data_IF_294546329970
#
_entry.id   IF_294546329970
#
_cell.length_a   1.000
_cell.length_b   1.000
_cell.length_c   1.000
_cell.angle_alpha   90.00
_cell.angle_beta   90.00
_cell.angle_gamma   90.00
#
_symmetry.space_group_name_H-M   'P 1'
#
loop_
_entity.id
_entity.type
_entity.pdbx_description
1 polymer ?
#
# COMPACT_ATOMS: atom_id res chain seq x y z
N UNK A 1 95.54 63.63 -13.90
CA UNK A 1 96.99 62.17 -14.37
C UNK A 1 96.89 61.04 -13.69
N UNK A 2 96.56 60.27 -13.86
CA UNK A 2 96.93 58.74 -13.07
C UNK A 2 98.54 58.89 -13.12
N UNK A 3 99.30 58.31 -12.29
CA UNK A 3 99.12 56.45 -12.28
C UNK A 3 99.38 56.01 -10.43
N UNK A 4 99.40 54.85 -10.37
CA UNK A 4 100.41 53.41 -10.37
C UNK A 4 100.98 53.42 -9.16
N UNK A 5 100.53 52.43 -8.53
CA UNK A 5 100.67 51.22 -7.93
C UNK A 5 102.04 51.22 -6.72
N UNK A 6 102.06 50.57 -5.48
CA UNK A 6 102.61 50.09 -4.49
C UNK A 6 103.85 50.89 -3.63
N UNK A 7 104.49 50.03 -2.24
CA UNK A 7 103.84 48.79 -1.92
C UNK A 7 104.32 48.83 -0.02
N UNK A 8 103.95 47.30 -0.17
CA UNK A 8 104.44 46.97 1.53
C UNK A 8 103.67 47.12 3.01
N UNK A 9 103.84 46.04 3.84
CA UNK A 9 103.62 46.26 5.21
C UNK A 9 102.44 45.81 5.86
N UNK A 10 102.84 45.41 7.54
CA UNK A 10 103.65 44.25 8.23
C UNK A 10 102.92 44.34 9.46
N UNK A 11 102.95 43.25 10.35
CA UNK A 11 102.29 43.25 11.56
C UNK A 11 101.01 43.49 11.88
N UNK A 12 100.93 43.34 13.12
CA UNK A 12 100.62 42.01 13.86
C UNK A 12 99.70 41.83 15.17
N UNK A 13 99.43 40.65 15.77
CA UNK A 13 100.16 40.03 17.08
C UNK A 13 99.69 38.58 17.33
N UNK A 14 99.71 38.01 18.72
CA UNK A 14 99.44 36.92 18.70
C UNK A 14 98.60 36.32 20.38
N UNK A 15 97.62 36.26 20.66
CA UNK A 15 97.58 35.42 21.76
C UNK A 15 96.08 34.92 21.89
N UNK A 16 95.18 33.82 21.86
CA UNK A 16 96.01 32.37 22.42
C UNK A 16 95.30 32.05 23.90
N UNK A 17 93.93 31.45 24.01
CA UNK A 17 93.47 30.17 25.12
C UNK A 17 92.35 29.78 24.52
N UNK A 18 92.66 28.29 24.51
CA UNK A 18 93.31 27.46 25.01
C UNK A 18 91.60 26.03 24.36
N UNK A 19 92.34 24.88 23.97
CA UNK A 19 91.97 23.56 23.30
C UNK A 19 90.84 23.05 24.89
N UNK A 20 90.08 22.66 24.98
CA UNK A 20 89.53 20.91 25.04
C UNK A 20 88.82 20.59 24.31
N UNK A 21 89.00 19.48 23.81
CA UNK A 21 87.93 18.89 22.76
C UNK A 21 87.86 17.11 23.13
N UNK A 22 86.93 16.51 23.60
CA UNK A 22 86.72 15.52 23.79
C UNK A 22 84.84 14.91 23.65
N UNK A 23 84.18 13.64 23.11
CA UNK A 23 84.56 13.02 22.29
C UNK A 23 83.62 12.44 21.73
N UNK A 24 83.27 12.36 20.03
CA UNK A 24 82.37 11.52 19.94
C UNK A 24 82.23 10.40 20.09
N UNK A 25 80.49 10.10 20.14
CA UNK A 25 79.86 8.63 20.62
C UNK A 25 78.67 8.62 19.79
N UNK A 26 78.67 8.21 18.82
CA UNK A 26 77.10 7.80 17.83
C UNK A 26 76.46 7.26 18.32
N UNK A 27 75.27 7.94 18.97
CA UNK A 27 74.33 7.42 19.48
C UNK A 27 72.79 7.26 18.27
N UNK A 28 72.03 6.66 18.26
CA UNK A 28 71.12 6.38 17.30
C UNK A 28 70.21 7.14 17.72
N UNK A 29 69.34 8.00 16.85
CA UNK A 29 68.71 9.05 17.17
C UNK A 29 67.25 8.61 16.41
N UNK A 30 66.49 7.63 17.46
CA UNK A 30 65.44 7.50 17.22
C UNK A 30 64.64 8.68 16.57
N UNK A 31 63.95 8.70 15.75
CA UNK A 31 62.98 10.04 15.94
C UNK A 31 61.45 8.96 15.98
N UNK A 32 61.05 9.65 17.17
CA UNK A 32 59.58 8.74 17.79
C UNK A 32 58.33 9.57 17.24
N UNK A 33 58.14 8.90 16.55
CA UNK A 33 57.21 9.88 15.11
C UNK A 33 55.71 10.27 15.71
N UNK A 34 55.82 11.60 16.03
CA UNK A 34 54.76 12.49 16.59
C UNK A 34 53.36 12.46 15.53
N UNK A 35 53.55 11.55 14.61
CA UNK A 35 52.35 11.43 13.33
C UNK A 35 50.76 10.50 13.67
N UNK A 36 51.03 9.14 14.27
CA UNK A 36 50.32 7.91 14.39
C UNK A 36 49.12 8.57 14.98
N UNK A 37 49.12 8.81 16.04
CA UNK A 37 47.91 9.10 16.83
C UNK A 37 46.64 10.15 16.58
N UNK A 38 47.18 10.73 15.28
CA UNK A 38 46.00 11.73 14.95
C UNK A 38 45.62 11.65 13.41
N UNK A 39 46.36 10.16 13.13
CA UNK A 39 45.74 9.42 11.93
C UNK A 39 44.87 8.63 12.01
N UNK A 40 45.36 7.46 13.50
CA UNK A 40 44.24 6.89 14.12
C UNK A 40 43.06 7.14 14.68
N UNK A 41 43.10 8.60 15.15
CA UNK A 41 41.66 9.30 15.71
C UNK A 41 41.02 9.53 14.33
N UNK A 42 41.91 10.10 13.50
CA UNK A 42 40.99 10.68 12.30
C UNK A 42 40.68 9.25 11.60
N UNK A 43 41.03 8.78 11.54
CA UNK A 43 39.74 6.44 10.56
C UNK A 43 39.28 6.97 11.47
N UNK A 44 39.56 6.81 13.13
CA UNK A 44 38.21 6.28 14.17
C UNK A 44 36.58 7.35 13.71
N UNK A 45 37.24 8.72 13.71
CA UNK A 45 36.31 9.43 13.77
C UNK A 45 35.28 9.37 12.29
N UNK A 46 36.27 9.08 11.08
CA UNK A 46 35.60 8.96 9.97
C UNK A 46 34.86 7.24 9.80
N UNK A 47 35.54 6.45 10.51
CA UNK A 47 34.56 4.92 10.81
C UNK A 47 33.38 5.41 11.28
N UNK A 48 33.43 5.98 12.70
CA UNK A 48 32.37 6.53 13.39
C UNK A 48 31.16 6.81 12.75
N UNK A 49 31.57 8.21 11.91
CA UNK A 49 30.87 8.88 10.92
C UNK A 49 29.92 8.03 9.91
N UNK A 50 30.97 7.21 9.42
CA UNK A 50 30.14 6.47 8.00
C UNK A 50 29.41 5.21 8.91
N UNK A 51 29.80 5.15 9.93
CA UNK A 51 28.52 3.90 10.83
C UNK A 51 27.41 4.52 10.81
N UNK A 52 27.53 6.25 11.16
CA UNK A 52 26.45 6.92 11.78
C UNK A 52 25.33 7.44 10.43
N UNK A 53 26.20 7.29 9.35
CA UNK A 53 25.61 7.77 8.14
C UNK A 53 24.92 6.78 7.66
N UNK A 54 25.36 5.37 7.61
CA UNK A 54 24.84 3.77 7.14
C UNK A 54 23.28 3.72 7.95
N UNK A 55 23.65 3.98 9.26
CA UNK A 55 22.44 3.63 10.01
C UNK A 55 21.33 4.59 9.86
N UNK A 56 21.73 6.01 9.40
CA UNK A 56 20.92 6.93 9.04
C UNK A 56 20.25 6.43 7.79
N UNK A 57 21.04 6.40 6.60
CA UNK A 57 20.34 5.80 5.29
C UNK A 57 19.22 4.07 5.79
N UNK A 58 20.04 3.26 6.34
CA UNK A 58 19.17 2.29 6.98
C UNK A 58 17.89 2.39 7.54
N UNK A 59 17.75 3.59 8.42
CA UNK A 59 16.68 3.63 9.23
C UNK A 59 15.34 5.03 7.82
N UNK A 60 15.97 5.61 7.40
CA UNK A 60 15.81 6.33 5.95
C UNK A 60 14.89 5.26 5.25
N UNK A 61 15.51 4.22 4.88
CA UNK A 61 15.00 2.99 3.91
C UNK A 61 14.03 2.29 4.71
N UNK A 62 14.22 1.92 5.77
CA UNK A 62 12.93 1.39 6.73
C UNK A 62 11.72 2.32 6.85
N UNK A 63 12.13 4.05 6.96
CA UNK A 63 10.77 4.66 7.12
C UNK A 63 9.81 4.94 5.62
N UNK A 64 11.01 4.77 4.55
CA UNK A 64 10.53 4.97 3.28
C UNK A 64 9.41 4.07 2.91
N UNK A 65 9.81 2.30 3.48
CA UNK A 65 9.66 1.47 3.32
C UNK A 65 7.86 1.17 3.79
N UNK A 66 8.35 1.85 4.81
CA UNK A 66 6.95 1.50 5.84
C UNK A 66 5.94 2.21 5.39
N UNK A 67 5.79 3.50 5.21
CA UNK A 67 5.26 4.17 4.53
C UNK A 67 4.66 3.80 2.57
N UNK A 68 5.19 2.94 2.27
CA UNK A 68 4.88 2.42 1.03
C UNK A 68 4.10 1.58 1.06
N UNK A 69 4.07 0.90 2.68
CA UNK A 69 3.91 -0.18 3.15
C UNK A 69 2.37 -0.24 3.33
N UNK A 70 2.00 1.10 4.51
CA UNK A 70 0.99 1.97 4.41
C UNK A 70 0.53 2.39 3.69
N UNK A 71 0.47 3.03 2.60
CA UNK A 71 -0.12 3.53 0.82
C UNK A 71 0.09 2.86 0.30
N UNK A 72 0.49 1.47 0.37
CA UNK A 72 -0.14 0.25 -1.26
C UNK A 72 -0.44 -0.82 -0.25
N UNK A 73 -1.78 -0.20 1.31
CA UNK A 73 -2.11 -1.67 1.92
C UNK A 73 -1.84 -2.94 2.11
N UNK A 74 -0.97 -2.97 2.26
CA UNK A 74 0.28 -4.20 2.58
C UNK A 74 -0.35 -4.89 3.59
N UNK A 75 -0.24 -4.15 5.26
CA UNK A 75 -0.82 -4.30 6.01
C UNK A 75 -2.42 -4.09 6.69
N UNK A 76 -3.09 -3.98 5.55
CA UNK A 76 -4.60 -4.08 5.59
C UNK A 76 -5.05 -5.76 5.95
N UNK A 77 -6.02 -6.07 6.75
CA UNK A 77 -6.88 -7.21 6.59
C UNK A 77 -7.47 -7.34 5.56
N UNK A 78 -7.19 -8.51 4.88
CA UNK A 78 -8.55 -8.78 3.76
C UNK A 78 -9.09 -9.41 4.82
N UNK A 79 -10.26 -9.24 3.74
CA UNK A 79 -11.96 -10.05 3.67
C UNK A 79 -11.49 -11.46 4.25
N UNK A 80 -12.65 -12.01 4.84
CA UNK A 80 -12.24 -13.57 5.07
C UNK A 80 -12.94 -14.66 4.27
N UNK A 81 -13.80 -13.73 3.04
CA UNK A 81 -14.98 -14.15 1.98
C UNK A 81 -15.16 -13.11 1.41
N UNK A 82 -15.30 -12.99 -0.14
CA UNK A 82 -15.75 -12.71 -1.16
C UNK A 82 -16.69 -11.22 -0.83
N UNK A 83 -16.02 -10.21 -0.34
CA UNK A 83 -16.67 -8.91 -0.16
C UNK A 83 -16.69 -7.73 -1.04
N UNK A 84 -18.12 -7.12 -1.47
CA UNK A 84 -17.86 -6.06 -2.11
C UNK A 84 -18.70 -4.71 -1.01
N UNK A 85 -17.64 -3.56 -1.11
CA UNK A 85 -18.16 -2.43 -0.69
C UNK A 85 -18.19 -1.35 -1.50
N UNK A 86 -19.21 -0.57 -0.65
CA UNK A 86 -19.65 0.97 -1.74
C UNK A 86 -18.68 2.16 -1.09
N UNK A 87 -18.14 2.79 -1.24
CA UNK A 87 -17.96 4.15 -0.82
C UNK A 87 -17.85 5.31 -0.90
N UNK A 88 -18.38 6.20 -0.22
CA UNK A 88 -18.73 7.59 -0.02
C UNK A 88 -18.47 8.09 -1.55
N UNK A 89 -17.76 7.86 -2.25
CA UNK A 89 -17.21 8.72 -3.70
C UNK A 89 -17.94 7.99 -4.85
N UNK A 90 -19.35 6.76 -4.54
CA UNK A 90 -19.34 5.88 -5.33
C UNK A 90 -18.79 4.75 -6.12
N UNK A 91 -17.64 4.73 -5.54
CA UNK A 91 -16.75 3.29 -5.79
C UNK A 91 -17.16 2.33 -5.52
N UNK A 92 -17.17 1.45 -6.02
CA UNK A 92 -17.40 -0.35 -5.17
C UNK A 92 -15.63 -0.82 -5.47
N UNK A 93 -15.41 -1.31 -3.99
CA UNK A 93 -14.40 -2.06 -3.47
C UNK A 93 -14.77 -3.69 -3.38
N UNK A 94 -14.31 -4.18 -4.12
CA UNK A 94 -14.87 -5.90 -4.51
C UNK A 94 -13.09 -6.16 -4.08
N UNK A 95 -13.21 -7.40 -2.74
CA UNK A 95 -12.41 -7.95 -2.34
C UNK A 95 -12.69 -9.43 -2.57
N UNK A 96 -12.27 -10.17 -3.48
CA UNK A 96 -12.52 -11.66 -3.76
C UNK A 96 -11.43 -12.78 -3.11
N UNK A 97 -12.13 -13.85 -2.60
CA UNK A 97 -11.52 -14.88 -1.89
C UNK A 97 -11.97 -15.78 -2.42
N UNK A 98 -10.92 -16.92 -2.73
CA UNK A 98 -11.13 -18.49 -3.63
C UNK A 98 -10.21 -19.02 -3.18
N UNK A 99 -10.71 -20.59 -3.20
CA UNK A 99 -9.98 -21.63 -2.97
C UNK A 99 -9.00 -22.08 -4.03
N UNK A 100 -7.70 -21.76 -3.91
CA UNK A 100 -6.82 -22.02 -4.89
C UNK A 100 -5.58 -22.62 -4.71
N UNK A 101 -5.81 -24.10 -5.10
CA UNK A 101 -4.41 -25.36 -4.58
C UNK A 101 -4.54 -26.06 -5.53
N UNK A 102 -5.55 -25.67 -6.38
CA UNK A 102 -4.62 -27.22 -7.29
C UNK A 102 -3.66 -27.18 -8.03
N UNK A 103 -2.88 -28.15 -8.51
CA UNK A 103 -1.43 -28.20 -9.26
C UNK A 103 -1.42 -27.86 -10.49
N UNK A 104 -2.45 -27.45 -11.37
CA UNK A 104 -2.65 -27.11 -12.57
C UNK A 104 -2.92 -25.78 -12.54
N UNK A 105 -2.88 -25.31 -11.43
CA UNK A 105 -3.25 -23.43 -11.49
C UNK A 105 -1.97 -22.49 -11.21
N UNK A 106 -1.33 -21.48 -12.17
CA UNK A 106 -0.26 -21.03 -11.82
C UNK A 106 -0.64 -19.45 -11.26
N UNK A 107 -0.52 -19.25 -9.91
CA UNK A 107 -0.36 -17.75 -9.58
C UNK A 107 0.09 -16.96 -9.82
N UNK A 108 1.21 -16.67 -10.61
CA UNK A 108 2.24 -15.78 -11.65
C UNK A 108 1.19 -15.60 -12.69
N UNK A 109 0.90 -16.73 -13.19
CA UNK A 109 -0.11 -16.59 -14.51
C UNK A 109 -1.90 -15.65 -14.15
N UNK A 110 -2.48 -16.46 -13.14
CA UNK A 110 -3.29 -15.53 -12.16
C UNK A 110 -3.20 -13.80 -12.40
N UNK A 111 -2.27 -13.64 -11.73
CA UNK A 111 -1.25 -12.13 -11.26
C UNK A 111 -1.18 -11.24 -12.77
N UNK A 112 -0.56 -12.23 -14.08
CA UNK A 112 -0.65 -11.71 -15.30
C UNK A 112 -1.69 -11.27 -15.74
N UNK A 113 -2.64 -12.24 -15.84
CA UNK A 113 -4.24 -12.43 -16.41
C UNK A 113 -5.03 -11.10 -15.82
N UNK A 114 -5.02 -11.39 -14.57
CA UNK A 114 -5.77 -9.95 -13.86
C UNK A 114 -5.34 -8.45 -14.56
N UNK A 115 -3.73 -8.26 -14.30
CA UNK A 115 -3.38 -7.24 -15.12
C UNK A 115 -3.82 -6.73 -16.37
N UNK A 116 -3.81 -7.72 -17.13
CA UNK A 116 -4.24 -7.66 -19.18
C UNK A 116 -5.71 -7.49 -18.77
N UNK A 117 -6.20 -8.11 -18.02
CA UNK A 117 -7.84 -7.59 -18.41
C UNK A 117 -8.67 -6.25 -17.94
N UNK A 118 -7.37 -5.79 -16.62
CA UNK A 118 -7.71 -4.34 -16.15
C UNK A 118 -6.71 -3.19 -16.97
N UNK A 119 -5.91 -3.64 -17.77
CA UNK A 119 -5.24 -2.81 -18.61
C UNK A 119 -5.91 -2.47 -20.02
N UNK A 120 -6.62 -3.66 -20.15
CA UNK A 120 -7.64 -3.75 -21.48
C UNK A 120 -8.89 -2.99 -21.19
N UNK A 121 -9.76 -3.40 -19.96
CA UNK A 121 -10.55 -2.23 -19.97
C UNK A 121 -10.42 -0.76 -19.70
N UNK A 122 -9.53 -0.49 -18.98
CA UNK A 122 -8.86 0.80 -19.08
C UNK A 122 -8.54 1.67 -20.29
N UNK A 123 -7.95 0.96 -21.18
CA UNK A 123 -7.73 1.24 -22.62
C UNK A 123 -8.53 1.67 -23.18
N UNK A 124 -9.59 0.81 -23.58
CA UNK A 124 -10.91 1.10 -23.77
C UNK A 124 -11.84 1.93 -23.19
N UNK A 125 -12.26 2.40 -22.06
CA UNK A 125 -13.23 3.05 -21.55
C UNK A 125 -12.94 4.12 -20.70
N UNK A 126 -11.94 4.19 -20.13
CA UNK A 126 -11.20 5.17 -19.16
C UNK A 126 -9.84 4.79 -18.81
N UNK A 127 -8.81 6.03 -18.36
CA UNK A 127 -7.52 5.25 -17.67
C UNK A 127 -8.15 5.45 -16.12
N UNK A 128 -7.76 4.66 -15.19
CA UNK A 128 -7.94 4.43 -13.59
C UNK A 128 -9.28 3.92 -13.62
N UNK A 129 -10.19 3.90 -14.37
CA UNK A 129 -11.60 3.44 -13.80
C UNK A 129 -11.58 1.50 -13.34
N UNK A 130 -10.66 1.28 -13.61
CA UNK A 130 -10.74 -0.03 -12.84
C UNK A 130 -8.84 -0.44 -12.34
N UNK A 131 -9.27 -0.46 -10.78
CA UNK A 131 -7.29 -0.70 -10.28
C UNK A 131 -7.68 -1.43 -9.35
N UNK A 132 -6.05 -2.73 -9.93
CA UNK A 132 -6.03 -3.97 -9.20
C UNK A 132 -4.85 -3.29 -8.11
N UNK A 133 -5.92 -3.44 -6.56
CA UNK A 133 -5.02 -2.98 -6.03
C UNK A 133 -3.92 -3.77 -5.33
N UNK A 134 -4.20 -5.26 -5.11
CA UNK A 134 -4.11 -6.46 -4.22
C UNK A 134 -4.21 -7.54 -5.39
N UNK A 135 -3.01 -8.28 -5.21
CA UNK A 135 -3.39 -9.87 -5.87
C UNK A 135 -2.37 -10.66 -4.96
N UNK A 136 -3.27 -11.37 -4.01
CA UNK A 136 -1.94 -12.70 -3.50
C UNK A 136 -2.48 -14.28 -3.56
N UNK A 137 -1.53 -14.93 -3.60
CA UNK A 137 -1.81 -16.18 -3.91
C UNK A 137 -0.88 -17.22 -3.31
N UNK A 138 -1.67 -17.83 -2.24
CA UNK A 138 -0.86 -18.86 -1.32
C UNK A 138 -1.38 -19.80 -0.24
N UNK A 139 -1.45 -20.43 0.61
CA UNK A 139 -1.74 -21.23 1.91
C UNK A 139 -3.07 -21.84 1.39
N UNK A 140 -3.12 -21.98 -0.35
CA UNK A 140 -4.53 -22.73 -0.63
C UNK A 140 -5.84 -21.34 -0.84
N UNK A 141 -5.44 -20.35 -0.80
CA UNK A 141 -6.13 -19.42 -1.17
C UNK A 141 -5.46 -18.38 -2.47
N UNK A 142 -6.62 -18.04 -3.41
CA UNK A 142 -6.47 -16.65 -4.31
C UNK A 142 -7.10 -15.76 -3.52
N UNK A 143 -6.66 -14.16 -3.31
CA UNK A 143 -7.23 -13.65 -3.42
C UNK A 143 -6.93 -11.88 -4.13
N UNK A 144 -7.76 -11.06 -4.16
CA UNK A 144 -7.91 -10.33 -5.00
C UNK A 144 -8.64 -9.10 -4.14
N UNK A 145 -8.12 -7.49 -4.32
CA UNK A 145 -8.75 -6.23 -4.27
C UNK A 145 -9.21 -5.51 -5.42
N UNK A 146 -9.73 -5.32 -6.66
CA UNK A 146 -10.23 -4.70 -7.28
C UNK A 146 -11.22 -3.22 -6.92
N UNK A 147 -10.38 -2.04 -6.86
CA UNK A 147 -11.57 -0.62 -6.97
C UNK A 147 -12.03 -0.27 -8.60
N UNK A 148 -13.59 -0.63 -8.08
CA UNK A 148 -14.26 0.07 -9.78
C UNK A 148 -14.10 1.42 -9.19
N UNK A 149 -14.46 2.06 -10.47
CA UNK A 149 -14.63 4.21 -10.48
C UNK A 149 -15.96 4.35 -9.89
N UNK A 150 -16.90 3.00 -10.32
CA UNK A 150 -18.70 2.78 -10.39
C UNK A 150 -18.98 2.33 -10.50
N UNK A 151 -20.23 1.90 -9.50
CA UNK A 151 -21.17 0.47 -10.21
C UNK A 151 -21.76 -0.17 -11.80
N UNK A 152 -21.67 0.83 -12.36
CA UNK A 152 -21.54 0.70 -14.15
C UNK A 152 -20.17 0.18 -14.40
N UNK A 153 -19.10 0.99 -13.64
CA UNK A 153 -17.22 0.35 -13.94
C UNK A 153 -17.68 -1.18 -13.72
N UNK A 154 -18.16 -1.34 -12.39
CA UNK A 154 -17.99 -3.18 -12.38
C UNK A 154 -18.98 -4.02 -13.05
N UNK A 155 -19.98 -3.54 -13.09
CA UNK A 155 -20.94 -4.48 -14.21
C UNK A 155 -20.35 -4.63 -15.45
N UNK A 156 -19.81 -3.65 -15.99
CA UNK A 156 -19.02 -3.60 -17.41
C UNK A 156 -17.79 -4.55 -17.45
N UNK A 157 -16.99 -3.92 -16.34
CA UNK A 157 -15.77 -5.17 -16.15
C UNK A 157 -16.29 -6.73 -16.36
N UNK A 158 -16.81 -6.87 -15.06
CA UNK A 158 -17.66 -8.44 -14.47
C UNK A 158 -18.38 -9.17 -14.98
N UNK A 159 -19.12 -8.29 -16.02
CA UNK A 159 -20.55 -8.90 -16.71
C UNK A 159 -21.72 -9.40 -15.23
N UNK A 160 -21.47 -8.81 -14.18
CA UNK A 160 -22.19 -9.05 -13.11
C UNK A 160 -23.59 -7.52 -13.22
N UNK A 161 -24.72 -8.53 -13.05
CA UNK A 161 -25.86 -7.65 -13.12
C UNK A 161 -25.94 -6.16 -11.77
N UNK A 162 -25.91 -5.43 -11.80
CA UNK A 162 -25.49 -4.29 -10.54
C UNK A 162 -25.99 -2.54 -10.93
N UNK A 163 -26.77 -2.35 -9.75
CA UNK A 163 -27.54 -0.54 -10.04
C UNK A 163 -27.35 -0.43 -8.49
N UNK A 164 -26.88 0.92 -8.30
CA UNK A 164 -27.38 2.15 -7.31
C UNK A 164 -27.75 3.10 -8.08
N UNK A 165 -28.34 3.68 -6.41
CA UNK A 165 -29.29 4.74 -6.97
C UNK A 165 -30.08 5.19 -5.32
N UNK A 166 -30.97 5.71 -5.72
CA UNK A 166 -32.08 5.82 -5.60
C UNK A 166 -33.56 4.74 -5.55
N UNK A 167 -34.42 4.45 -4.68
CA UNK A 167 -35.47 3.67 -5.01
C UNK A 167 -36.61 4.65 -6.49
N UNK A 168 -36.26 5.74 -6.39
CA UNK A 168 -37.15 6.54 -7.52
C UNK A 168 -36.49 6.35 -8.69
N UNK A 169 -35.00 6.34 -8.82
CA UNK A 169 -33.63 5.98 -10.34
C UNK A 169 -34.20 4.29 -9.99
N UNK A 170 -33.78 3.26 -9.41
CA UNK A 170 -34.32 2.05 -9.55
C UNK A 170 -35.85 1.31 -10.46
N UNK A 171 -36.59 2.09 -9.86
CA UNK A 171 -38.10 1.82 -10.60
C UNK A 171 -38.07 2.80 -11.98
N UNK A 172 -37.27 4.12 -12.23
CA UNK A 172 -37.40 4.55 -13.16
C UNK A 172 -36.17 4.03 -14.72
N UNK A 173 -35.38 2.76 -14.16
CA UNK A 173 -34.19 2.21 -14.78
C UNK A 173 -35.27 0.43 -14.92
N UNK A 174 -36.23 0.25 -14.21
CA UNK A 174 -36.88 -0.61 -14.49
C UNK A 174 -37.27 -1.80 -13.65
N UNK A 175 -36.60 -1.95 -12.33
CA UNK A 175 -36.34 -2.23 -11.23
C UNK A 175 -37.76 -2.35 -10.65
N UNK A 176 -38.53 -3.60 -10.23
CA UNK A 176 -39.80 -3.69 -9.49
C UNK A 176 -39.16 -4.52 -8.32
N UNK A 177 -40.06 -3.65 -7.17
CA UNK A 177 -39.66 -4.28 -6.08
C UNK A 177 -40.78 -5.13 -5.55
N UNK A 178 -40.64 -6.29 -6.34
CA UNK A 178 -41.75 -7.54 -6.13
C UNK A 178 -41.14 -8.44 -5.28
N UNK A 179 -40.58 -8.44 -4.80
CA UNK A 179 -39.96 -9.49 -3.52
C UNK A 179 -40.26 -9.02 -2.36
N UNK A 180 -40.15 -10.32 -1.70
CA UNK A 180 -40.68 -10.53 0.07
C UNK A 180 -39.45 -9.99 0.59
N UNK A 181 -39.68 -8.80 1.31
CA UNK A 181 -38.66 -7.62 2.22
C UNK A 181 -38.93 -8.02 3.71
N UNK A 182 -37.69 -7.91 4.22
CA UNK A 182 -37.97 -7.90 5.39
C UNK A 182 -37.00 -6.48 6.14
N UNK A 183 -37.35 -5.98 7.06
CA UNK A 183 -36.54 -4.91 7.53
C UNK A 183 -35.34 -5.46 8.46
N UNK A 184 -34.32 -4.52 8.96
CA UNK A 184 -33.56 -4.62 9.57
C UNK A 184 -33.26 -4.24 10.91
N UNK A 185 -33.17 -3.73 12.19
CA UNK A 185 -33.01 -3.37 13.31
C UNK A 185 -32.03 -4.10 14.03
N UNK A 186 -31.13 -3.52 14.83
CA UNK A 186 -29.93 -3.76 15.87
C UNK A 186 -28.92 -4.47 15.66
N UNK A 187 -28.50 -4.93 13.90
CA UNK A 187 -28.07 -5.51 13.27
C UNK A 187 -28.15 -6.81 12.76
N UNK A 188 -29.60 -7.04 12.72
CA UNK A 188 -30.44 -8.08 12.41
C UNK A 188 -31.90 -8.56 11.18
N UNK A 189 -32.04 -9.40 10.89
CA UNK A 189 -33.28 -9.50 10.17
C UNK A 189 -34.35 -9.23 11.16
N UNK A 190 -35.44 -8.45 11.11
CA UNK A 190 -36.63 -8.37 11.96
C UNK A 190 -37.83 -8.80 11.01
N UNK A 191 -39.11 -8.10 11.13
CA UNK A 191 -40.08 -8.69 10.68
C UNK A 191 -40.36 -8.35 9.02
N UNK A 192 -41.19 -9.50 8.40
CA UNK A 192 -41.16 -8.88 7.19
C UNK A 192 -42.27 -7.53 7.03
N UNK A 193 -41.95 -6.96 6.11
CA UNK A 193 -42.56 -5.94 5.17
C UNK A 193 -43.28 -5.84 4.20
N UNK A 194 -44.59 -4.96 3.72
CA UNK A 194 -45.06 -4.53 2.07
C UNK A 194 -44.33 -3.86 1.77
N UNK A 195 -44.09 -4.03 0.35
CA UNK A 195 -43.48 -3.05 -0.80
C UNK A 195 -44.27 -1.61 -0.63
N UNK A 196 -45.45 -1.60 -0.03
CA UNK A 196 -45.90 -0.54 0.14
C UNK A 196 -45.10 0.31 1.33
N UNK A 197 -45.27 -0.37 2.27
CA UNK A 197 -43.66 0.02 3.65
C UNK A 197 -42.27 0.63 2.95
N UNK A 198 -41.72 -0.19 2.29
CA UNK A 198 -40.20 -0.26 1.44
C UNK A 198 -40.48 1.01 0.70
N UNK A 199 -41.32 1.53 -0.42
CA UNK A 199 -41.47 2.59 -1.31
C UNK A 199 -42.17 3.60 -0.56
N UNK A 200 -42.55 3.39 0.53
CA UNK A 200 -42.99 4.71 0.99
C UNK A 200 -41.88 6.13 1.68
N UNK A 201 -40.67 5.86 1.36
CA UNK A 201 -39.75 7.13 1.08
C UNK A 201 -38.80 6.72 -0.32
N UNK A 202 -38.90 7.11 -1.33
CA UNK A 202 -38.45 6.85 -2.98
C UNK A 202 -37.31 7.33 -2.70
N UNK A 203 -36.27 8.42 -2.13
CA UNK A 203 -35.09 8.93 -1.93
C UNK A 203 -34.42 7.98 -1.28
N UNK A 204 -34.61 7.09 0.00
CA UNK A 204 -33.65 6.23 0.10
C UNK A 204 -32.86 5.61 -0.80
N UNK A 205 -31.54 5.40 -0.48
CA UNK A 205 -30.68 4.63 -1.25
C UNK A 205 -30.95 2.98 -1.78
N UNK A 206 -30.73 2.47 -2.72
CA UNK A 206 -31.03 0.98 -2.84
C UNK A 206 -29.66 0.68 -3.87
N UNK A 207 -28.78 -0.42 -3.18
CA UNK A 207 -28.22 -1.00 -3.81
C UNK A 207 -28.51 -2.91 -4.34
N UNK A 208 -28.63 -2.72 -6.02
CA UNK A 208 -29.67 -3.91 -6.44
C UNK A 208 -28.50 -4.82 -7.26
N UNK A 209 -28.38 -5.94 -6.81
CA UNK A 209 -27.30 -6.53 -7.47
C UNK A 209 -27.65 -8.52 -7.28
N UNK A 210 -27.07 -9.12 -8.81
CA UNK A 210 -27.24 -10.38 -9.13
C UNK A 210 -25.73 -11.48 -8.79
N UNK A 211 -25.28 -11.93 -7.65
CA UNK A 211 -24.23 -12.40 -6.97
C UNK A 211 -24.16 -12.74 -5.83
N UNK A 212 -23.56 -14.03 -5.32
CA UNK A 212 -23.54 -15.03 -3.85
C UNK A 212 -22.11 -13.93 -4.03
N UNK A 213 -22.61 -13.44 -2.49
CA UNK A 213 -21.60 -11.92 -2.43
C UNK A 213 -21.56 -11.75 -0.82
N UNK A 214 -20.99 -11.30 0.16
CA UNK A 214 -20.86 -10.01 1.00
C UNK A 214 -20.81 -8.88 0.52
N UNK A 215 -22.07 -8.04 0.83
CA UNK A 215 -21.91 -6.92 0.63
C UNK A 215 -22.15 -5.92 1.88
N UNK A 216 -21.14 -4.70 2.22
CA UNK A 216 -21.58 -3.64 3.15
C UNK A 216 -21.73 -2.03 2.56
N UNK A 217 -22.51 -1.75 2.96
CA UNK A 217 -22.77 -0.41 3.01
C UNK A 217 -22.32 0.79 3.54
N UNK A 218 -22.01 1.87 2.69
CA UNK A 218 -22.21 2.99 3.45
C UNK A 218 -23.51 3.65 4.27
N UNK A 219 -23.55 3.51 5.00
CA UNK A 219 -25.40 3.73 5.79
C UNK A 219 -25.60 2.90 6.59
N UNK A 220 -26.70 3.18 6.88
CA UNK A 220 -28.09 1.76 7.71
C UNK A 220 -28.65 1.24 6.79
N UNK A 221 -28.57 -0.25 7.11
CA UNK A 221 -29.55 -1.05 6.48
C UNK A 221 -30.97 -1.11 6.78
N UNK A 222 -31.91 -0.84 6.08
CA UNK A 222 -33.46 -0.67 6.50
C UNK A 222 -34.35 -2.07 6.13
N UNK A 223 -34.02 -2.10 5.06
CA UNK A 223 -34.66 -3.33 4.66
C UNK A 223 -34.16 -4.13 3.54
N UNK A 224 -34.52 -5.35 2.96
CA UNK A 224 -33.22 -6.19 2.26
C UNK A 224 -34.62 -7.04 1.53
N UNK A 225 -34.09 -7.74 0.43
CA UNK A 225 -34.69 -9.32 0.55
C UNK A 225 -34.44 -9.95 0.87
N UNK A 226 -35.68 -10.93 1.50
CA UNK A 226 -35.54 -11.85 2.45
C UNK A 226 -35.03 -13.23 1.69
N UNK A 227 -35.43 -13.28 0.69
CA UNK A 227 -34.55 -14.62 0.35
C UNK A 227 -33.17 -14.41 -0.32
N UNK A 228 -32.64 -15.75 0.35
CA UNK A 228 -30.83 -16.09 0.31
C UNK A 228 -30.02 -14.85 0.39
N UNK A 229 -30.68 -13.79 1.53
CA UNK A 229 -29.64 -13.26 2.46
C UNK A 229 -29.93 -13.51 3.82
N UNK A 230 -28.94 -12.84 4.63
CA UNK A 230 -28.42 -12.90 5.78
C UNK A 230 -27.71 -11.96 6.31
N UNK A 231 -28.49 -10.76 7.30
CA UNK A 231 -27.34 -9.56 7.99
C UNK A 231 -26.78 -10.15 8.94
N UNK A 232 -25.54 -9.69 8.80
CA UNK A 232 -24.39 -9.38 9.60
C UNK A 232 -23.96 -8.63 10.31
N UNK A 233 -24.70 -7.63 10.15
CA UNK A 233 -24.43 -5.99 11.21
C UNK A 233 -25.17 -4.79 10.30
N UNK A 234 -25.86 -4.03 10.99
CA UNK A 234 -26.71 -2.65 10.75
C UNK A 234 -25.90 -2.40 9.16
N UNK A 235 -24.87 -2.39 8.98
CA UNK A 235 -24.26 -2.12 7.31
C UNK A 235 -24.21 -3.29 6.54
N UNK A 236 -23.85 -4.65 6.90
CA UNK A 236 -23.96 -5.65 6.30
C UNK A 236 -24.50 -7.02 5.87
N UNK A 237 -24.79 -7.50 4.72
CA UNK A 237 -25.20 -8.70 3.71
C UNK A 237 -24.99 -9.34 3.59
N UNK A 238 -24.25 -10.90 3.64
CA UNK A 238 -24.40 -11.84 2.69
C UNK A 238 -25.60 -12.71 2.21
N UNK A 239 -24.89 -12.91 0.78
CA UNK A 239 -25.94 -13.14 0.03
C UNK A 239 -25.75 -14.28 -0.79
N UNK A 240 -26.77 -15.40 -0.53
CA UNK A 240 -26.23 -17.02 -0.94
C UNK A 240 -27.32 -18.06 -1.11
N UNK A 241 -27.24 -18.75 -2.00
CA UNK A 241 -28.76 -19.55 -1.99
C UNK A 241 -28.94 -20.59 -1.03
N UNK A 242 -30.26 -20.53 -0.61
CA UNK A 242 -30.86 -21.41 0.67
C UNK A 242 -30.71 -22.93 0.46
N UNK A 243 -30.29 -23.04 -0.82
CA UNK A 243 -30.02 -24.77 -0.87
C UNK A 243 -28.64 -25.32 -0.79
N UNK A 244 -27.98 -24.30 -1.00
CA UNK A 244 -26.12 -24.07 -1.24
C UNK A 244 -25.86 -24.23 -2.78
N UNK A 245 -26.43 -23.79 -3.76
CA UNK A 245 -26.17 -23.75 -4.93
C UNK A 245 -25.15 -22.59 -5.32
N UNK A 246 -24.10 -22.66 -5.52
CA UNK A 246 -22.58 -21.62 -5.28
C UNK A 246 -23.19 -20.77 -6.65
N UNK A 247 -23.52 -22.01 -8.03
CA UNK A 247 -23.79 -21.09 -8.91
C UNK A 247 -25.49 -20.75 -9.97
N UNK A 248 -25.96 -20.85 -8.56
CA UNK A 248 -27.41 -19.95 -8.50
C UNK A 248 -27.82 -18.48 -8.02
N UNK A 249 -28.06 -17.26 -8.72
CA UNK A 249 -28.37 -16.07 -8.31
C UNK A 249 -29.24 -15.45 -8.58
N UNK A 250 -29.90 -14.77 -7.26
CA UNK A 250 -31.24 -14.15 -7.10
C UNK A 250 -30.63 -13.06 -7.21
N UNK A 251 -31.65 -11.86 -7.92
CA UNK A 251 -31.75 -10.29 -7.67
C UNK A 251 -32.14 -10.02 -6.70
N UNK A 252 -31.13 -9.19 -5.70
CA UNK A 252 -31.21 -8.74 -4.25
C UNK A 252 -31.06 -7.53 -3.80
N UNK A 253 -32.00 -6.87 -3.54
CA UNK A 253 -32.05 -5.44 -2.95
C UNK A 253 -31.69 -5.43 -1.44
N UNK A 254 -30.82 -3.93 -1.28
CA UNK A 254 -30.18 -3.80 -0.14
C UNK A 254 -31.14 -2.20 0.37
N UNK A 255 -31.29 -1.84 0.60
CA UNK A 255 -32.21 -0.69 0.86
C UNK A 255 -31.36 -0.07 2.41
N UNK A 256 -31.05 1.15 2.13
CA UNK A 256 -30.14 1.31 3.38
C UNK A 256 -30.47 3.30 3.35
N UNK A 257 -30.06 3.83 4.09
CA UNK A 257 -29.36 5.50 4.30
C UNK A 257 -29.10 6.13 3.77
#
# INVERSE_FOLDING_TARGET
MEPGKRPIGSQGRKHRRKLTAAHRTTGSRQTHGYGGDRKSRREQIIRRRRMFLAGAIAVLVIVVVLIVCLVSGVFEKRAEKSTLRLEADGAVVCEEVTEFGADYYDGAELKSYAREQVKAYNDANGADSVKLERVAVGDGEAYMRTRYQSPEDYRQFTGYEMFQGTIAQAQEAGYTFADTFVSVADGAKGDSVGTDQVLADTEKNVLILRENITVTVEGTILYVSDESTTVESGDTVSIAQADGNEDATTLTYIIYE
#
